data_IF_890535564010
#
_entry.id   IF_890535564010
#
_cell.length_a   1.000
_cell.length_b   1.000
_cell.length_c   1.000
_cell.angle_alpha   90.00
_cell.angle_beta   90.00
_cell.angle_gamma   90.00
#
_symmetry.space_group_name_H-M   'P 1'
#
loop_
_entity.id
_entity.type
_entity.pdbx_description
1 polymer ?
#
# COMPACT_ATOMS: atom_id res chain seq x y z
N UNK A 1 -14.90 16.49 8.94
CA UNK A 1 -13.70 17.07 8.31
C UNK A 1 -12.58 16.47 8.48
N UNK A 2 -11.64 16.02 7.30
CA UNK A 2 -10.31 14.89 7.38
C UNK A 2 -9.34 15.78 7.48
N UNK A 3 -8.01 15.30 8.60
CA UNK A 3 -7.41 16.02 9.07
C UNK A 3 -5.88 15.77 7.95
N UNK A 4 -4.98 16.37 8.18
CA UNK A 4 -4.11 16.19 6.87
C UNK A 4 -3.64 14.73 7.01
N UNK A 5 -3.30 14.16 8.48
CA UNK A 5 -2.77 12.62 8.17
C UNK A 5 -4.47 11.81 7.27
N UNK A 6 -5.27 12.36 7.55
CA UNK A 6 -6.37 11.18 6.83
C UNK A 6 -6.19 11.34 5.30
N UNK A 7 -5.82 12.67 5.18
CA UNK A 7 -5.62 12.91 3.69
C UNK A 7 -4.69 12.19 2.61
N UNK A 8 -3.50 12.39 3.72
CA UNK A 8 -2.32 11.71 3.39
C UNK A 8 -2.72 10.14 3.36
N UNK A 9 -3.14 9.37 4.30
CA UNK A 9 -3.03 7.82 4.41
C UNK A 9 -4.44 7.93 2.69
N UNK A 10 -5.16 8.70 2.83
CA UNK A 10 -5.90 8.29 0.81
C UNK A 10 -5.34 8.33 0.24
N UNK A 11 -4.28 9.23 -0.20
CA UNK A 11 -3.40 9.35 -1.17
C UNK A 11 -2.61 8.24 -1.31
N UNK A 12 -1.82 7.67 0.14
CA UNK A 12 -1.33 6.76 -0.06
C UNK A 12 -1.73 5.31 -0.48
N UNK A 13 -3.45 5.04 0.08
CA UNK A 13 -4.08 3.73 -0.57
C UNK A 13 -4.38 3.76 -1.94
N UNK A 14 -5.14 4.99 -2.54
CA UNK A 14 -4.92 5.01 -3.86
C UNK A 14 -3.66 4.99 -4.81
N UNK A 15 -2.79 5.05 -4.38
CA UNK A 15 -1.32 4.87 -5.09
C UNK A 15 -0.68 3.16 -4.40
N UNK A 16 -0.88 2.13 -3.56
CA UNK A 16 -0.86 1.31 -3.41
C UNK A 16 -1.96 0.56 -4.28
N UNK A 17 -3.13 0.52 -4.38
CA UNK A 17 -3.88 0.14 -5.01
C UNK A 17 -3.66 0.14 -6.57
N UNK A 18 -3.06 1.08 -7.21
CA UNK A 18 -2.81 1.78 -8.58
C UNK A 18 -1.71 0.74 -8.48
N UNK A 19 -0.79 0.90 -7.92
CA UNK A 19 0.44 -0.63 -7.98
C UNK A 19 0.32 -1.56 -8.54
N UNK A 20 -0.86 -2.11 -7.13
CA UNK A 20 -1.55 -3.54 -7.60
C UNK A 20 -1.74 -3.60 -9.29
N UNK A 21 -2.68 -2.63 -9.38
CA UNK A 21 -3.53 -2.80 -10.93
C UNK A 21 -2.57 -2.20 -11.82
N UNK A 22 -1.22 -1.96 -11.63
CA UNK A 22 -0.12 -1.58 -12.79
C UNK A 22 0.88 -3.06 -12.78
N UNK A 23 0.50 -3.82 -12.62
CA UNK A 23 1.67 -5.13 -12.58
C UNK A 23 1.36 -5.85 -13.79
N UNK A 24 2.22 -5.85 -14.83
CA UNK A 24 1.94 -6.63 -16.28
C UNK A 24 2.26 -7.91 -16.06
N UNK A 25 2.67 -8.68 -14.91
CA UNK A 25 2.43 -10.24 -14.94
C UNK A 25 2.04 -10.59 -13.47
N UNK A 26 1.42 -11.64 -13.56
CA UNK A 26 0.74 -12.18 -12.40
C UNK A 26 1.42 -13.26 -11.35
N UNK A 27 3.09 -13.21 -11.46
CA UNK A 27 3.95 -14.23 -10.75
C UNK A 27 4.01 -13.08 -9.92
N UNK A 28 4.13 -13.42 -8.47
CA UNK A 28 4.49 -13.30 -7.15
C UNK A 28 4.14 -11.11 -7.09
N UNK A 29 3.05 -10.81 -7.59
CA UNK A 29 2.31 -10.03 -7.35
C UNK A 29 2.53 -8.95 -5.85
N UNK A 30 2.06 -9.72 -4.86
CA UNK A 30 2.92 -9.09 -3.57
C UNK A 30 4.47 -9.10 -3.53
N UNK A 31 5.04 -10.21 -4.18
CA UNK A 31 6.78 -9.37 -3.94
C UNK A 31 6.91 -8.27 -5.06
N UNK A 32 6.44 -7.95 -6.12
CA UNK A 32 6.46 -7.41 -7.24
C UNK A 32 6.25 -5.82 -6.44
N UNK A 33 4.63 -5.64 -5.45
CA UNK A 33 4.51 -4.76 -4.97
C UNK A 33 5.68 -4.15 -3.91
N UNK A 34 5.85 -4.77 -3.13
CA UNK A 34 6.98 -4.76 -2.03
C UNK A 34 8.20 -4.18 -2.28
N UNK A 35 8.79 -4.72 -3.54
CA UNK A 35 10.03 -4.33 -4.23
C UNK A 35 10.11 -2.93 -4.95
N UNK A 36 8.47 -2.48 -5.20
CA UNK A 36 8.55 -1.36 -5.58
C UNK A 36 8.26 -0.32 -4.39
N UNK A 37 7.40 -0.27 -3.27
CA UNK A 37 7.79 0.07 -2.30
C UNK A 37 8.74 0.49 -1.35
N UNK A 38 9.50 -0.92 -1.45
CA UNK A 38 10.86 -0.53 -1.00
C UNK A 38 11.60 0.47 -1.46
N UNK A 39 11.63 0.27 -3.03
CA UNK A 39 12.41 1.44 -3.99
C UNK A 39 12.23 2.85 -3.32
N UNK A 40 10.35 3.50 -3.61
CA UNK A 40 9.87 4.99 -3.92
C UNK A 40 9.59 5.12 -2.43
N UNK A 41 9.12 4.25 -1.80
CA UNK A 41 8.55 4.41 -0.43
C UNK A 41 9.08 4.44 0.56
N UNK A 42 8.92 6.00 1.31
CA UNK A 42 9.75 5.96 2.43
C UNK A 42 9.12 5.34 3.65
N UNK A 43 10.11 5.12 5.10
CA UNK A 43 9.61 4.01 5.79
C UNK A 43 8.28 4.60 6.96
N UNK A 44 8.11 5.91 6.56
CA UNK A 44 7.04 6.92 7.39
C UNK A 44 5.57 6.54 6.54
N UNK A 45 5.98 6.57 4.71
CA UNK A 45 4.97 6.05 4.31
C UNK A 45 4.15 4.85 4.70
N UNK A 46 5.24 3.92 4.63
CA UNK A 46 4.59 2.59 4.79
C UNK A 46 4.44 2.18 6.10
N UNK A 47 4.47 3.23 6.97
CA UNK A 47 4.00 2.61 8.47
C UNK A 47 2.53 3.33 8.55
N UNK A 48 2.34 4.23 7.90
CA UNK A 48 0.85 4.88 7.34
C UNK A 48 0.13 4.04 6.62
N UNK A 49 0.46 3.57 5.72
CA UNK A 49 -0.48 2.61 5.70
C UNK A 49 -0.67 1.44 5.97
N UNK A 50 0.55 0.76 6.64
CA UNK A 50 0.18 -0.50 7.73
C UNK A 50 -0.87 -0.29 8.73
N UNK A 51 -0.88 0.91 8.95
CA UNK A 51 -1.71 1.55 9.97
C UNK A 51 -3.06 1.59 9.40
N UNK A 52 -3.29 1.90 8.18
CA UNK A 52 -4.83 2.29 7.58
C UNK A 52 -5.42 0.92 7.32
N UNK A 53 -3.83 -0.12 6.69
CA UNK A 53 -4.42 -1.09 7.40
C UNK A 53 -5.34 -1.95 7.80
N UNK A 54 -4.75 -1.95 8.96
CA UNK A 54 -5.15 -2.32 10.21
C UNK A 54 -6.58 -1.93 10.81
N UNK A 55 -6.79 -0.84 10.57
CA UNK A 55 -7.92 -0.03 10.98
C UNK A 55 -9.38 -0.07 9.84
N UNK A 56 -8.45 -0.37 8.51
CA UNK A 56 -9.51 -0.13 7.67
C UNK A 56 -9.16 -1.26 6.54
N UNK A 57 -9.13 -2.67 6.79
CA UNK A 57 -8.56 -3.78 5.79
C UNK A 57 -9.02 -3.59 4.07
N UNK A 58 -10.57 -3.44 4.25
CA UNK A 58 -11.17 -3.31 3.26
C UNK A 58 -11.22 -2.66 1.81
N UNK A 59 -10.36 -1.20 2.04
CA UNK A 59 -10.33 -0.53 1.42
C UNK A 59 -8.98 -0.42 0.53
N UNK A 60 -7.80 -2.12 0.76
CA UNK A 60 -6.71 -1.82 -0.01
C UNK A 60 -6.79 -3.43 -0.56
N UNK A 61 -6.54 -3.19 -1.69
CA UNK A 61 -6.18 -4.89 -2.65
C UNK A 61 -5.37 -6.02 -1.78
N UNK A 62 -6.34 -7.12 -2.10
CA UNK A 62 -5.55 -7.98 -1.18
C UNK A 62 -3.91 -8.49 -1.25
N UNK A 63 -3.33 -8.03 -2.38
CA UNK A 63 -2.27 -8.25 -2.99
C UNK A 63 -1.30 -7.46 -2.36
N UNK A 64 -2.29 -6.37 -1.78
CA UNK A 64 -1.14 -5.13 -0.69
C UNK A 64 -1.05 -5.32 0.19
N UNK A 65 -2.03 -6.15 1.05
CA UNK A 65 -2.11 -6.30 2.31
C UNK A 65 -1.06 -7.48 2.18
N UNK A 66 -1.05 -8.44 1.38
CA UNK A 66 0.35 -9.44 1.42
C UNK A 66 1.82 -9.02 0.97
N UNK A 67 1.59 -8.04 0.12
CA UNK A 67 2.91 -6.89 0.13
C UNK A 67 3.56 -6.70 1.55
N UNK A 68 2.10 -5.58 2.27
CA UNK A 68 2.58 -5.20 3.35
C UNK A 68 3.46 -6.36 4.78
N UNK A 69 2.60 -7.46 4.33
CA UNK A 69 3.34 -8.52 5.43
C UNK A 69 5.05 -8.39 5.14
N UNK A 70 5.16 -8.64 3.76
CA UNK A 70 6.39 -8.68 3.78
C UNK A 70 7.64 -7.81 3.81
N UNK A 71 7.31 -6.74 4.25
CA UNK A 71 7.71 -5.72 4.40
C UNK A 71 8.25 -5.29 5.92
#
# INVERSE_FOLDING_TARGET
>A
MSTPGDYKQQHLIKWANQIASSIPTREDIPGQISAHMRQFWTTEMLKSLRETAAKTPDILNEDVHSALQSL
#
